data_IF_850047607806
#
_entry.id   IF_850047607806
#
_cell.length_a   1.000
_cell.length_b   1.000
_cell.length_c   1.000
_cell.angle_alpha   90.00
_cell.angle_beta   90.00
_cell.angle_gamma   90.00
#
_symmetry.space_group_name_H-M   'P 1'
#
loop_
_entity.id
_entity.type
_entity.pdbx_description
1 polymer ?
#
# COMPACT_ATOMS: atom_id res chain seq x y z
N UNK A 1 19.24 -16.09 -65.30
CA UNK A 1 18.57 -17.12 -64.71
C UNK A 1 18.92 -17.81 -63.70
N UNK A 2 18.92 -17.31 -62.25
CA UNK A 2 19.48 -18.24 -61.44
C UNK A 2 19.17 -17.15 -60.14
N UNK A 3 17.56 -17.28 -59.56
CA UNK A 3 17.66 -16.67 -58.21
C UNK A 3 18.45 -16.12 -57.37
N UNK A 4 17.61 -15.27 -56.77
CA UNK A 4 17.85 -14.75 -55.34
C UNK A 4 17.50 -15.65 -54.10
N UNK A 5 18.31 -16.29 -53.20
CA UNK A 5 17.70 -16.85 -51.90
C UNK A 5 17.93 -15.90 -50.86
N UNK A 6 16.97 -15.27 -50.87
CA UNK A 6 16.93 -13.68 -49.44
C UNK A 6 17.17 -14.82 -48.20
N UNK A 7 17.90 -14.36 -47.32
CA UNK A 7 18.03 -14.91 -45.64
C UNK A 7 16.78 -13.74 -45.00
N UNK A 8 15.37 -14.13 -45.14
CA UNK A 8 14.97 -13.37 -44.06
C UNK A 8 14.71 -14.11 -42.80
N UNK A 9 15.01 -13.36 -41.53
CA UNK A 9 14.48 -13.12 -40.32
C UNK A 9 14.56 -14.48 -39.53
N UNK A 10 14.83 -13.96 -38.15
CA UNK A 10 14.79 -14.34 -37.00
C UNK A 10 15.06 -13.98 -35.82
N UNK A 11 14.86 -12.63 -35.89
CA UNK A 11 14.95 -11.57 -34.56
C UNK A 11 13.93 -12.72 -33.23
N UNK A 12 14.41 -13.56 -32.67
CA UNK A 12 13.61 -13.51 -30.97
C UNK A 12 13.57 -12.81 -30.35
N UNK A 13 12.69 -12.56 -30.25
CA UNK A 13 12.48 -11.23 -28.97
C UNK A 13 12.47 -12.16 -28.19
N UNK A 14 13.53 -12.44 -27.04
CA UNK A 14 13.48 -13.23 -25.63
C UNK A 14 12.63 -12.18 -24.94
N UNK A 15 11.80 -12.33 -25.09
CA UNK A 15 10.48 -11.53 -23.57
C UNK A 15 11.11 -12.14 -21.98
N UNK A 16 12.54 -11.68 -21.71
CA UNK A 16 12.50 -11.61 -20.47
C UNK A 16 11.38 -11.51 -19.21
N UNK A 17 11.46 -12.88 -18.45
CA UNK A 17 10.69 -12.33 -17.20
C UNK A 17 11.20 -11.00 -16.68
N UNK A 18 10.39 -9.82 -16.18
CA UNK A 18 10.97 -8.63 -15.74
C UNK A 18 10.48 -8.99 -14.43
N UNK A 19 11.44 -9.68 -13.48
CA UNK A 19 11.05 -9.69 -11.74
C UNK A 19 10.46 -8.62 -11.31
N UNK A 20 9.16 -8.74 -10.54
CA UNK A 20 9.31 -7.59 -9.53
C UNK A 20 9.96 -7.33 -8.64
N UNK A 21 10.92 -6.25 -8.67
CA UNK A 21 11.56 -6.18 -7.39
C UNK A 21 10.45 -5.27 -6.18
N UNK A 22 10.22 -5.85 -5.29
CA UNK A 22 9.44 -5.26 -3.72
C UNK A 22 10.66 -4.30 -3.27
N UNK A 23 10.94 -3.29 -3.38
CA UNK A 23 11.87 -2.32 -2.66
C UNK A 23 11.24 -1.67 -1.78
N UNK A 24 11.84 -1.70 -0.03
CA UNK A 24 11.00 -1.37 0.75
C UNK A 24 11.30 0.04 0.39
N UNK A 25 10.47 1.14 1.18
CA UNK A 25 10.73 2.42 0.92
C UNK A 25 10.35 3.36 2.22
N UNK A 26 11.05 4.17 2.88
CA UNK A 26 10.95 5.01 3.92
C UNK A 26 10.34 5.94 3.87
N UNK A 27 9.12 5.84 4.85
CA UNK A 27 7.98 6.82 4.50
C UNK A 27 7.53 7.68 5.71
N UNK A 28 7.72 8.80 5.55
CA UNK A 28 7.20 9.36 7.16
C UNK A 28 5.85 9.83 7.41
N UNK A 29 5.44 9.72 7.95
CA UNK A 29 3.90 9.94 8.40
C UNK A 29 3.80 11.17 9.09
N UNK A 30 3.05 11.88 8.87
CA UNK A 30 2.76 13.51 9.23
C UNK A 30 1.29 13.31 9.53
N UNK A 31 1.10 13.58 11.32
CA UNK A 31 -0.72 13.47 11.43
C UNK A 31 -0.36 14.73 12.28
N UNK A 32 -1.24 16.15 11.35
CA UNK A 32 -2.03 17.46 11.63
C UNK A 32 -3.49 17.39 12.65
N UNK A 33 -3.12 17.83 13.62
CA UNK A 33 -4.40 18.26 14.29
C UNK A 33 -4.91 19.55 13.96
N UNK A 34 -6.28 19.58 12.94
CA UNK A 34 -6.73 20.97 12.93
C UNK A 34 -7.65 21.73 13.59
N UNK A 35 -7.65 20.94 15.25
CA UNK A 35 -8.85 21.95 15.66
C UNK A 35 -8.40 22.79 16.11
N UNK A 36 -9.26 23.66 16.62
CA UNK A 36 -9.02 24.99 17.17
C UNK A 36 -8.13 24.83 18.88
N UNK A 37 -7.54 25.89 18.70
CA UNK A 37 -6.63 25.67 20.23
C UNK A 37 -7.35 25.50 21.38
N UNK A 38 -7.11 25.01 22.08
CA UNK A 38 -7.80 24.57 23.34
C UNK A 38 -8.92 23.68 23.28
N UNK A 39 -9.03 23.19 22.46
CA UNK A 39 -10.42 21.63 21.61
C UNK A 39 -9.70 20.55 21.92
N UNK A 40 -10.21 20.04 20.80
CA UNK A 40 -9.94 18.25 21.12
C UNK A 40 -8.50 17.94 20.47
N UNK A 41 -8.51 16.93 21.59
CA UNK A 41 -6.96 16.30 21.69
C UNK A 41 -6.91 15.16 21.71
N UNK A 42 -5.71 14.53 20.60
CA UNK A 42 -5.99 13.13 20.04
C UNK A 42 -5.31 12.10 20.52
N UNK A 43 -6.01 10.93 21.32
CA UNK A 43 -5.32 9.71 21.63
C UNK A 43 -3.80 9.27 20.95
N UNK A 44 -2.88 8.27 21.19
CA UNK A 44 -1.66 8.09 20.69
C UNK A 44 -2.79 7.42 18.73
N UNK A 45 -2.10 8.15 18.03
CA UNK A 45 -2.72 7.02 16.58
C UNK A 45 -1.82 6.43 16.49
N UNK A 46 -2.32 5.12 15.50
CA UNK A 46 -1.94 3.64 15.01
C UNK A 46 -1.90 3.67 13.33
N UNK A 47 -1.00 3.65 12.81
CA UNK A 47 -0.94 3.90 11.26
C UNK A 47 0.14 2.11 11.16
N UNK A 48 -0.56 1.87 10.04
CA UNK A 48 -0.09 0.75 9.35
C UNK A 48 -0.21 0.02 8.23
N UNK A 49 0.79 -0.44 7.51
CA UNK A 49 1.16 -0.50 6.40
C UNK A 49 0.85 -1.90 5.77
N UNK A 50 -0.26 -2.46 4.84
CA UNK A 50 -0.78 -4.00 4.76
C UNK A 50 -1.16 -3.71 3.07
N UNK A 51 -1.17 -4.74 3.27
CA UNK A 51 -0.93 -5.78 1.08
C UNK A 51 -2.60 -5.41 0.72
N UNK A 52 -3.43 -5.25 1.42
CA UNK A 52 -4.94 -5.27 0.87
C UNK A 52 -6.08 -6.12 1.89
N UNK A 53 -5.22 -6.88 2.52
CA UNK A 53 -5.98 -7.90 3.00
C UNK A 53 -5.89 -7.74 5.09
N UNK A 54 -5.28 -6.77 5.17
CA UNK A 54 -5.72 -6.55 6.94
C UNK A 54 -6.44 -5.45 6.40
N UNK A 55 -7.79 -5.54 6.97
CA UNK A 55 -8.57 -4.18 7.29
C UNK A 55 -8.93 -4.15 9.31
N UNK A 56 -8.76 -2.98 9.64
CA UNK A 56 -8.89 -3.07 10.49
C UNK A 56 -10.12 -2.11 11.20
N UNK A 57 -11.26 -1.61 10.29
CA UNK A 57 -12.13 -0.81 10.66
C UNK A 57 -12.84 -0.56 8.75
N UNK A 58 -14.21 -1.28 8.65
CA UNK A 58 -15.05 -0.27 7.76
C UNK A 58 -16.28 0.53 8.43
N UNK A 59 -16.60 1.96 7.84
CA UNK A 59 -17.76 2.32 8.53
C UNK A 59 -18.98 1.89 8.21
N UNK A 60 -19.50 1.46 9.05
CA UNK A 60 -21.15 1.27 9.03
C UNK A 60 -20.63 -0.67 9.62
N UNK A 61 -19.65 -1.20 9.69
CA UNK A 61 -19.48 -2.03 10.22
C UNK A 61 -19.20 -2.01 11.83
N UNK A 62 -20.02 -3.64 12.58
CA UNK A 62 -19.44 -3.17 14.28
C UNK A 62 -17.92 -3.54 14.44
N UNK A 63 -17.74 -2.10 15.10
CA UNK A 63 -15.95 -2.62 16.01
C UNK A 63 -15.72 -3.68 16.58
N UNK A 64 -14.54 -4.33 15.98
CA UNK A 64 -14.03 -5.45 17.06
C UNK A 64 -13.55 -5.20 18.42
N UNK A 65 -13.39 -5.43 19.35
CA UNK A 65 -12.83 -5.80 21.07
C UNK A 65 -11.62 -4.69 20.65
N UNK A 66 -10.69 -4.99 19.82
CA UNK A 66 -9.16 -4.03 19.54
C UNK A 66 -9.38 -2.61 19.43
N UNK A 67 -10.61 -2.63 18.41
CA UNK A 67 -10.78 -1.09 17.40
C UNK A 67 -11.83 -0.35 18.70
N UNK A 68 -12.68 -1.58 19.38
CA UNK A 68 -13.32 -0.72 20.81
C UNK A 68 -12.51 -0.17 22.03
N UNK A 69 -11.58 -0.74 22.32
CA UNK A 69 -10.11 -0.74 23.03
C UNK A 69 -9.57 1.08 22.90
N UNK A 70 -9.43 1.00 21.73
CA UNK A 70 -8.53 2.33 21.28
C UNK A 70 -9.34 3.12 21.02
N UNK A 71 -10.95 3.16 20.41
CA UNK A 71 -11.72 4.38 20.44
C UNK A 71 -12.30 5.04 21.51
N UNK A 72 -12.22 3.84 22.42
CA UNK A 72 -12.96 4.52 24.20
C UNK A 72 -12.00 4.53 25.50
N UNK A 73 -11.22 3.72 25.12
CA UNK A 73 -9.92 3.48 26.21
C UNK A 73 -8.75 4.36 25.65
N UNK A 74 -8.49 4.63 24.20
CA UNK A 74 -7.28 5.49 24.06
C UNK A 74 -5.95 4.61 24.42
N UNK A 75 -6.52 3.28 25.17
CA UNK A 75 -5.08 2.18 25.31
C UNK A 75 -4.77 1.44 24.02
N UNK A 76 -3.26 1.60 23.71
CA UNK A 76 -2.94 0.50 22.54
C UNK A 76 -1.69 0.94 22.39
#
# INVERSE_FOLDING_TARGET
>A
MRTLVGISLAIGLAVLPQTANAESVDLLVVVENLAPTNSVTFAPLRVGFNSGVYDSFDSGAAASAAIVSIAEGGSG
#
